data_IF_029954399305
#
_entry.id   IF_029954399305
#
_cell.length_a   1.000
_cell.length_b   1.000
_cell.length_c   1.000
_cell.angle_alpha   90.00
_cell.angle_beta   90.00
_cell.angle_gamma   90.00
#
_symmetry.space_group_name_H-M   'P 1'
#
loop_
_entity.id
_entity.type
_entity.pdbx_description
1 polymer ?
#
# COMPACT_ATOMS: atom_id res chain seq x y z
N UNK A 1 -7.37 -9.99 -0.43
CA UNK A 1 -7.23 -10.75 0.57
C UNK A 1 -5.62 -10.59 1.32
N UNK A 2 -5.81 -10.13 2.95
CA UNK A 2 -4.21 -9.91 3.43
C UNK A 2 -3.63 -11.69 3.08
N UNK A 3 -2.54 -11.87 3.30
CA UNK A 3 -2.14 -13.04 3.27
C UNK A 3 -0.31 -13.05 3.36
N UNK A 4 0.93 -13.74 3.75
CA UNK A 4 1.71 -13.43 4.62
C UNK A 4 2.15 -11.82 4.57
N UNK A 5 2.99 -12.05 5.69
CA UNK A 5 4.04 -10.63 6.36
C UNK A 5 4.96 -10.56 5.24
N UNK A 6 5.58 -9.45 4.47
CA UNK A 6 6.63 -9.23 4.30
C UNK A 6 7.89 -8.51 4.64
N UNK A 7 7.12 -7.75 5.43
CA UNK A 7 8.28 -7.15 6.40
C UNK A 7 7.38 -5.70 7.15
N UNK A 8 8.65 -5.54 8.37
CA UNK A 8 7.98 -3.89 9.12
C UNK A 8 9.28 -3.17 9.04
N UNK A 9 8.93 -1.76 8.56
CA UNK A 9 9.32 -0.36 8.61
C UNK A 9 8.68 0.38 9.90
N UNK A 10 9.58 1.49 10.14
CA UNK A 10 9.47 2.26 10.56
C UNK A 10 7.97 3.04 11.38
N UNK A 11 7.00 3.07 10.15
CA UNK A 11 5.68 3.86 10.31
C UNK A 11 4.29 2.33 10.27
N UNK A 12 5.28 1.42 9.63
CA UNK A 12 3.59 0.41 9.79
C UNK A 12 4.51 -1.55 9.57
N UNK A 13 3.63 -1.85 9.05
CA UNK A 13 3.76 -3.24 8.57
C UNK A 13 3.30 -3.59 6.98
N UNK A 14 4.12 -4.43 6.51
CA UNK A 14 3.46 -4.81 4.92
C UNK A 14 3.72 -6.21 5.03
N UNK A 15 2.81 -6.31 4.20
CA UNK A 15 2.29 -8.06 3.72
C UNK A 15 1.93 -8.07 2.24
N UNK A 16 2.01 -9.35 1.91
CA UNK A 16 1.53 -9.55 0.48
C UNK A 16 -0.23 -9.85 0.33
N UNK A 17 -0.90 -9.20 -0.48
CA UNK A 17 -2.07 -9.44 -0.70
C UNK A 17 -2.34 -9.83 -1.87
N UNK A 18 -3.77 -10.26 -1.69
CA UNK A 18 -4.19 -11.23 -3.07
C UNK A 18 -5.52 -10.25 -3.93
N UNK A 19 -5.18 -9.64 -5.00
CA UNK A 19 -7.15 -9.63 -5.49
C UNK A 19 -8.29 -10.40 -5.23
N UNK A 20 -9.03 -9.67 -5.00
CA UNK A 20 -10.26 -10.85 -4.87
C UNK A 20 -10.98 -10.93 -6.39
N UNK A 21 -11.20 -9.74 -6.75
CA UNK A 21 -11.78 -9.26 -8.13
C UNK A 21 -10.51 -8.71 -9.47
N UNK A 22 -10.51 -9.38 -9.91
CA UNK A 22 -9.77 -9.15 -11.16
C UNK A 22 -8.57 -9.42 -10.96
N UNK A 23 -7.38 -9.12 -11.86
CA UNK A 23 -5.90 -8.96 -12.06
C UNK A 23 -5.85 -10.73 -12.90
N UNK A 24 -3.89 -10.89 -13.22
CA UNK A 24 -4.00 -11.62 -13.82
C UNK A 24 -2.50 -12.35 -13.14
N UNK A 25 -2.18 -13.68 -13.20
CA UNK A 25 -1.22 -14.22 -12.75
C UNK A 25 -0.08 -13.98 -12.94
N UNK A 26 -0.04 -13.74 -14.16
CA UNK A 26 1.13 -13.26 -15.28
C UNK A 26 1.07 -11.53 -15.75
N UNK A 27 0.05 -10.86 -14.84
CA UNK A 27 -0.05 -9.46 -14.92
C UNK A 27 0.97 -8.94 -13.99
N UNK A 28 1.48 -7.20 -14.71
CA UNK A 28 1.82 -6.96 -13.54
C UNK A 28 1.21 -5.31 -13.23
N UNK A 29 1.82 -4.53 -12.67
CA UNK A 29 0.55 -3.51 -12.48
C UNK A 29 -0.31 -3.34 -12.06
N UNK A 30 -1.46 -3.01 -12.84
CA UNK A 30 -3.07 -2.57 -12.57
C UNK A 30 -3.33 -4.26 -12.98
N UNK A 31 -2.57 -4.78 -13.46
CA UNK A 31 -3.49 -6.31 -13.59
C UNK A 31 -2.49 -7.10 -12.65
N UNK A 32 -1.76 -7.15 -11.99
CA UNK A 32 -1.12 -7.84 -11.34
C UNK A 32 -1.67 -8.83 -10.12
N UNK A 33 -1.63 -10.21 -9.97
CA UNK A 33 -2.33 -10.79 -9.22
C UNK A 33 -2.22 -10.56 -7.53
N UNK A 34 -1.04 -10.45 -7.44
CA UNK A 34 -0.13 -10.22 -5.75
C UNK A 34 0.12 -8.29 -5.65
N UNK A 35 0.04 -7.92 -4.86
CA UNK A 35 0.36 -6.78 -4.67
C UNK A 35 0.61 -6.15 -2.99
N UNK A 36 1.23 -5.55 -2.67
CA UNK A 36 2.12 -5.02 -1.36
C UNK A 36 0.69 -4.52 -0.60
N UNK A 37 0.70 -4.58 0.51
CA UNK A 37 -0.47 -4.04 1.63
C UNK A 37 0.10 -3.56 2.55
N UNK A 38 0.14 -2.29 2.27
CA UNK A 38 1.11 -1.65 4.06
C UNK A 38 -0.04 -0.87 4.89
N UNK A 39 -0.12 -1.24 6.30
CA UNK A 39 -0.57 -0.77 7.16
C UNK A 39 -0.21 -0.12 8.12
N UNK A 40 -0.26 1.55 8.19
CA UNK A 40 0.51 2.33 9.51
C UNK A 40 -0.53 2.43 10.46
N UNK A 41 -0.34 1.93 11.67
CA UNK A 41 -1.03 2.57 12.87
C UNK A 41 -0.89 3.60 13.13
N UNK A 42 -2.45 4.49 13.28
CA UNK A 42 -1.98 5.90 14.05
C UNK A 42 -1.16 6.72 15.10
N UNK A 43 -1.21 4.93 15.72
CA UNK A 43 -0.48 5.48 17.08
C UNK A 43 0.92 5.17 17.01
N UNK A 44 1.67 4.81 15.68
CA UNK A 44 2.87 4.49 15.81
C UNK A 44 3.57 5.80 15.47
N UNK A 45 4.96 6.52 16.12
CA UNK A 45 5.68 6.98 16.34
C UNK A 45 5.70 7.65 14.58
N UNK A 46 5.44 9.02 14.59
CA UNK A 46 6.11 9.89 12.99
C UNK A 46 4.59 9.67 12.44
N UNK A 47 3.62 9.13 13.06
CA UNK A 47 2.17 9.32 12.20
C UNK A 47 1.52 10.59 12.60
N UNK A 48 0.95 11.39 12.03
CA UNK A 48 0.22 12.35 12.02
C UNK A 48 -1.31 12.72 11.65
N UNK A 49 -1.94 13.18 12.82
CA UNK A 49 -3.36 12.61 12.36
C UNK A 49 -4.17 12.77 10.90
N UNK A 50 -3.38 13.49 9.75
CA UNK A 50 -3.52 13.40 8.50
C UNK A 50 -2.90 12.29 7.76
N UNK A 51 -3.59 12.00 5.88
CA UNK A 51 -2.63 11.04 5.60
C UNK A 51 -1.03 11.03 5.40
N UNK A 52 -0.43 9.52 5.48
CA UNK A 52 0.70 9.65 5.27
C UNK A 52 1.35 10.47 4.21
N UNK A 53 2.66 11.30 4.64
CA UNK A 53 3.47 12.16 3.53
C UNK A 53 3.73 11.37 2.11
N UNK A 54 3.87 9.92 2.52
CA UNK A 54 4.72 9.26 1.03
C UNK A 54 3.18 9.33 0.29
N UNK A 55 1.99 9.35 0.70
CA UNK A 55 0.63 9.23 -0.12
C UNK A 55 0.64 10.30 -1.45
N UNK A 56 1.44 11.54 -1.06
CA UNK A 56 1.39 12.92 -1.32
C UNK A 56 2.72 12.75 -2.66
N UNK A 57 4.09 11.92 -2.21
CA UNK A 57 5.09 11.65 -2.90
C UNK A 57 4.70 10.86 -4.26
N UNK A 58 3.50 9.87 -3.97
CA UNK A 58 3.62 8.69 -5.19
C UNK A 58 1.96 9.46 -5.92
N UNK A 59 2.01 10.22 -5.53
CA UNK A 59 0.69 11.30 -6.50
C UNK A 59 1.10 12.33 -7.33
N UNK A 60 2.19 12.61 -7.23
CA UNK A 60 3.50 13.87 -7.53
C UNK A 60 4.00 12.90 -8.58
N UNK A 61 4.41 11.71 -8.05
CA UNK A 61 5.56 10.28 -8.78
C UNK A 61 4.69 10.02 -9.79
N UNK A 62 3.19 10.32 -9.87
CA UNK A 62 2.49 8.76 -10.72
C UNK A 62 2.95 8.73 -12.07
N UNK A 63 3.09 7.49 -12.56
CA UNK A 63 2.92 7.26 -13.86
C UNK A 63 4.66 7.39 -14.36
N UNK A 64 5.68 7.33 -13.70
CA UNK A 64 7.11 8.02 -14.00
C UNK A 64 7.84 6.65 -13.78
N UNK A 65 8.37 5.86 -14.94
CA UNK A 65 9.37 4.63 -14.96
C UNK A 65 9.98 4.53 -13.73
N UNK A 66 10.03 3.40 -12.86
CA UNK A 66 10.09 3.12 -12.21
C UNK A 66 9.67 3.23 -10.20
N UNK A 67 8.90 3.97 -10.42
CA UNK A 67 8.08 4.38 -9.49
C UNK A 67 6.89 3.59 -8.94
N UNK A 68 6.56 2.70 -8.28
CA UNK A 68 5.35 2.15 -7.74
C UNK A 68 4.07 2.68 -7.95
N UNK A 69 3.41 1.86 -8.59
CA UNK A 69 2.01 2.52 -8.89
C UNK A 69 0.81 2.18 -7.39
N UNK A 70 0.09 3.31 -7.11
CA UNK A 70 -0.42 3.02 -5.81
C UNK A 70 -2.01 3.00 -6.51
N UNK A 71 -2.66 1.37 -6.17
CA UNK A 71 -3.74 0.92 -6.64
C UNK A 71 -4.89 1.29 -5.70
N UNK A 72 -4.70 1.76 -4.10
CA UNK A 72 -5.80 2.02 -3.01
C UNK A 72 -5.03 2.78 -2.47
N UNK A 73 -5.29 3.71 -1.60
CA UNK A 73 -5.34 4.73 -0.60
C UNK A 73 -6.08 5.28 0.11
N UNK A 74 -6.55 4.82 1.95
CA UNK A 74 -7.34 4.56 2.36
C UNK A 74 -7.13 4.55 3.81
N UNK A 75 -8.39 4.37 4.56
CA UNK A 75 -8.54 4.75 6.47
C UNK A 75 -9.41 3.33 6.23
N UNK A 76 -8.77 2.72 7.04
CA UNK A 76 -9.47 1.07 7.46
C UNK A 76 -9.30 1.29 9.25
N UNK A 77 -10.34 1.43 10.16
CA UNK A 77 -10.15 1.78 11.30
C UNK A 77 -9.41 2.33 12.00
N UNK A 78 -7.94 2.23 12.85
CA UNK A 78 -7.20 2.78 13.30
C UNK A 78 -5.88 2.70 12.36
N UNK A 79 -5.80 2.34 11.13
CA UNK A 79 -4.72 1.93 10.35
C UNK A 79 -5.14 3.12 8.95
N UNK A 80 -4.04 3.98 8.48
CA UNK A 80 -3.81 3.99 6.87
C UNK A 80 -3.24 2.54 6.31
N UNK A 81 -4.17 2.94 5.39
CA UNK A 81 -3.63 1.94 3.90
C UNK A 81 -3.28 1.93 3.15
N UNK A 82 -2.17 1.23 2.23
CA UNK A 82 -1.74 1.93 1.06
C UNK A 82 -1.86 0.06 0.43
N UNK A 83 -2.13 0.59 -0.94
CA UNK A 83 -1.94 -0.51 -1.99
C UNK A 83 -1.28 -0.86 -3.48
#
# INVERSE_FOLDING_TARGET
MVERKLGKGGFGQVFVGRRVNGGNERGTGSAAMEVALKFEHRNNKGCNDGPPYEWQVYNALGGSHGVPKVHYKGKQGDYDVMV
#
